data_IF_686928682951
#
_entry.id   IF_686928682951
#
_cell.length_a   1.000
_cell.length_b   1.000
_cell.length_c   1.000
_cell.angle_alpha   90.00
_cell.angle_beta   90.00
_cell.angle_gamma   90.00
#
_symmetry.space_group_name_H-M   'P 1'
#
loop_
_entity.id
_entity.type
_entity.pdbx_description
1 polymer ?
#
# COMPACT_ATOMS: atom_id res chain seq x y z
N UNK A 1 5.88 13.24 6.40
CA UNK A 1 4.53 14.49 7.50
C UNK A 1 4.52 13.91 8.70
N UNK A 2 4.58 15.04 9.75
CA UNK A 2 4.15 14.73 11.20
C UNK A 2 2.68 14.89 11.63
N UNK A 3 1.99 14.78 12.64
CA UNK A 3 0.87 14.82 12.88
C UNK A 3 -0.53 14.22 12.30
N UNK A 4 -0.79 13.50 11.39
CA UNK A 4 -1.71 12.87 10.59
C UNK A 4 -2.80 11.82 11.64
N UNK A 5 -4.08 12.43 11.06
CA UNK A 5 -5.11 11.85 12.15
C UNK A 5 -5.81 11.13 10.55
N UNK A 6 -5.39 9.85 11.22
CA UNK A 6 -6.33 8.87 9.99
C UNK A 6 -7.06 7.66 10.51
N UNK A 7 -8.74 7.48 10.19
CA UNK A 7 -9.15 6.06 10.22
C UNK A 7 -8.98 5.15 9.32
N UNK A 8 -8.49 3.90 9.60
CA UNK A 8 -8.49 2.65 8.87
C UNK A 8 -9.01 1.45 9.07
N UNK A 9 -8.95 0.46 8.32
CA UNK A 9 -9.44 -0.92 8.98
C UNK A 9 -7.88 -2.05 8.82
N UNK A 10 -7.92 -2.69 9.51
CA UNK A 10 -6.84 -3.51 9.78
C UNK A 10 -7.18 -4.51 8.67
N UNK A 11 -6.70 -4.58 7.53
CA UNK A 11 -6.33 -5.69 6.20
C UNK A 11 -6.18 -7.27 6.75
N UNK A 12 -4.81 -6.96 7.07
CA UNK A 12 -3.63 -8.40 7.59
C UNK A 12 -2.66 -8.06 8.43
N UNK A 13 -2.77 -8.96 9.28
CA UNK A 13 -1.10 -8.97 10.03
C UNK A 13 -0.23 -9.30 9.21
N UNK A 14 0.98 -9.08 9.51
CA UNK A 14 2.38 -9.41 8.71
C UNK A 14 3.24 -9.94 9.71
N UNK A 15 3.15 -9.79 10.99
CA UNK A 15 4.07 -10.35 11.39
C UNK A 15 3.60 -11.89 12.08
N UNK A 16 2.35 -12.48 11.87
CA UNK A 16 2.01 -13.76 12.16
C UNK A 16 2.02 -14.46 10.65
N UNK A 17 2.65 -14.35 9.54
CA UNK A 17 3.23 -15.15 8.67
C UNK A 17 4.27 -15.37 8.00
N UNK A 18 5.14 -14.89 8.78
CA UNK A 18 6.72 -15.14 8.43
C UNK A 18 7.54 -15.43 7.12
N UNK A 19 6.79 -14.59 6.33
CA UNK A 19 6.94 -14.36 4.96
C UNK A 19 7.61 -12.87 4.48
N UNK A 20 8.83 -12.67 5.27
CA UNK A 20 9.69 -11.79 4.19
C UNK A 20 10.92 -11.71 5.21
N UNK A 21 11.95 -12.57 5.39
CA UNK A 21 12.79 -12.47 5.94
C UNK A 21 14.19 -11.65 5.78
N UNK A 22 14.08 -10.70 5.15
CA UNK A 22 15.03 -9.93 4.18
C UNK A 22 14.73 -8.17 5.02
N UNK A 23 15.51 -8.13 5.92
CA UNK A 23 16.12 -6.60 6.30
C UNK A 23 14.19 -6.19 7.27
N UNK A 24 13.95 -6.61 8.75
CA UNK A 24 14.87 -6.18 9.69
C UNK A 24 14.80 -7.50 10.61
N UNK A 25 15.69 -7.84 11.09
CA UNK A 25 15.92 -8.60 12.44
C UNK A 25 14.02 -8.17 13.50
N UNK A 26 13.28 -9.28 14.00
CA UNK A 26 12.70 -8.77 15.01
C UNK A 26 12.82 -8.32 16.30
N UNK A 27 13.73 -7.28 16.44
CA UNK A 27 14.54 -6.47 17.50
C UNK A 27 14.40 -5.65 18.26
N UNK A 28 13.32 -5.20 17.74
CA UNK A 28 12.99 -4.15 18.79
C UNK A 28 10.91 -3.98 19.01
N UNK A 29 10.63 -4.89 18.89
CA UNK A 29 9.03 -4.28 19.50
C UNK A 29 8.17 -3.89 18.25
N UNK A 30 8.46 -3.74 17.37
CA UNK A 30 7.82 -3.32 15.76
C UNK A 30 6.87 -4.47 15.49
N UNK A 31 5.54 -3.80 15.28
CA UNK A 31 4.55 -4.63 14.90
C UNK A 31 3.95 -3.77 13.49
N UNK A 32 3.94 -4.85 12.13
CA UNK A 32 3.44 -4.76 10.93
C UNK A 32 2.46 -4.88 10.57
N UNK A 33 1.61 -4.24 10.14
CA UNK A 33 0.06 -4.65 9.57
C UNK A 33 -0.34 -3.52 8.17
N UNK A 34 -1.08 -4.45 7.37
CA UNK A 34 -1.50 -4.03 6.10
C UNK A 34 -2.92 -3.51 6.47
N UNK A 35 -2.55 -1.85 6.54
CA UNK A 35 -4.42 -0.88 6.41
C UNK A 35 -4.91 -0.54 5.74
N UNK A 36 -6.47 -0.22 5.27
CA UNK A 36 -7.20 0.32 4.20
C UNK A 36 -7.54 1.08 4.82
N UNK A 37 -8.20 1.46 3.92
CA UNK A 37 -9.30 2.77 3.64
C UNK A 37 -9.80 2.09 2.71
N UNK A 38 -11.14 3.27 2.13
CA UNK A 38 -11.98 3.22 0.81
C UNK A 38 -11.25 3.61 -0.59
N UNK A 39 -10.08 4.74 -0.16
CA UNK A 39 -9.49 4.91 -1.08
C UNK A 39 -7.91 4.14 -1.52
N UNK A 40 -7.19 3.53 -0.74
CA UNK A 40 -6.09 2.78 -0.73
C UNK A 40 -6.04 1.86 0.41
N UNK A 41 -4.74 0.60 0.19
CA UNK A 41 -3.86 0.05 1.49
C UNK A 41 -2.14 0.37 1.35
N UNK A 42 -2.18 0.37 2.85
CA UNK A 42 -0.93 1.61 3.23
C UNK A 42 0.00 0.27 4.28
N UNK A 43 1.11 0.19 4.57
CA UNK A 43 1.79 -0.49 5.45
C UNK A 43 1.70 0.40 6.58
N UNK A 44 1.33 -0.18 7.69
CA UNK A 44 1.50 0.32 9.37
C UNK A 44 2.78 -0.50 9.92
N UNK A 45 3.54 0.48 10.57
CA UNK A 45 4.02 0.06 11.67
C UNK A 45 3.71 0.32 12.74
N UNK A 46 3.96 -0.46 14.30
CA UNK A 46 3.22 0.08 15.28
C UNK A 46 4.21 -0.36 16.37
N UNK A 47 4.72 0.40 17.17
CA UNK A 47 6.13 0.35 18.27
C UNK A 47 5.88 0.26 19.65
N UNK A 48 5.95 -0.90 19.79
CA UNK A 48 6.04 -1.21 21.69
C UNK A 48 3.77 -1.23 21.90
N UNK A 49 3.30 -1.43 23.12
CA UNK A 49 2.90 -1.52 23.64
C UNK A 49 1.18 -1.03 22.90
N UNK A 50 0.73 -1.48 22.35
CA UNK A 50 -0.43 -0.98 21.92
C UNK A 50 -1.55 -2.14 21.75
N UNK A 51 -2.78 -2.12 22.07
CA UNK A 51 -3.86 -2.80 21.89
C UNK A 51 -3.52 -4.45 21.38
N UNK A 52 -4.31 -5.02 21.52
CA UNK A 52 -4.58 -6.49 20.66
C UNK A 52 -5.40 -6.32 19.10
N UNK A 53 -4.25 -5.77 18.45
CA UNK A 53 -4.88 -5.24 17.40
C UNK A 53 -5.38 -6.39 16.45
N UNK A 54 -6.67 -7.04 15.64
CA UNK A 54 -6.83 -8.24 15.16
C UNK A 54 -7.38 -7.82 13.68
N UNK A 55 -7.40 -8.75 12.56
CA UNK A 55 -7.54 -8.41 11.11
C UNK A 55 -8.59 -7.94 11.33
N UNK A 56 -9.53 -7.29 10.51
CA UNK A 56 -10.87 -6.30 10.71
C UNK A 56 -10.99 -5.25 11.65
N UNK A 57 -10.60 -4.86 12.54
CA UNK A 57 -10.51 -3.65 13.32
C UNK A 57 -10.52 -2.62 12.96
N UNK A 58 -11.30 -1.56 12.97
CA UNK A 58 -11.38 -0.24 12.30
C UNK A 58 -10.80 0.96 13.24
N UNK A 59 -9.66 1.30 13.31
CA UNK A 59 -8.70 2.02 14.11
C UNK A 59 -8.58 3.38 13.62
N UNK A 60 -8.66 4.59 14.61
CA UNK A 60 -8.62 6.06 15.00
C UNK A 60 -7.06 5.71 15.17
N UNK A 61 -5.91 6.45 14.49
CA UNK A 61 -4.58 7.06 14.98
C UNK A 61 -4.72 8.50 14.68
N UNK A 62 -4.09 9.13 15.72
CA UNK A 62 -3.90 10.19 15.76
C UNK A 62 -2.21 10.22 16.36
N UNK A 63 -1.51 11.69 15.76
CA UNK A 63 -0.17 12.04 15.75
C UNK A 63 0.74 11.16 15.25
N UNK A 64 0.03 10.58 14.10
CA UNK A 64 1.13 10.00 13.18
C UNK A 64 2.06 10.50 12.02
N UNK A 65 2.59 9.44 12.06
CA UNK A 65 3.39 10.31 11.13
C UNK A 65 4.43 9.24 9.46
N UNK A 66 4.48 9.80 8.48
CA UNK A 66 4.56 8.70 7.34
C UNK A 66 6.16 9.14 7.16
N UNK A 67 6.67 7.76 7.05
CA UNK A 67 8.09 7.43 6.74
C UNK A 67 8.47 6.55 5.28
N UNK A 68 8.97 7.14 4.69
CA UNK A 68 9.18 6.07 3.09
C UNK A 68 10.73 5.23 3.71
N UNK A 69 10.71 4.48 3.26
CA UNK A 69 11.61 3.22 3.73
C UNK A 69 11.77 2.28 2.87
N UNK A 70 12.96 2.19 2.16
CA UNK A 70 13.22 1.34 0.90
C UNK A 70 12.65 1.44 -0.34
N UNK A 71 12.24 2.70 -0.49
CA UNK A 71 11.39 3.11 -1.40
C UNK A 71 9.31 2.83 -1.20
N UNK A 72 9.32 1.99 0.38
CA UNK A 72 8.13 1.76 0.81
C UNK A 72 7.54 2.66 1.79
N UNK A 73 6.24 3.66 1.15
CA UNK A 73 5.44 4.76 2.09
C UNK A 73 5.04 3.74 3.03
N UNK A 74 4.86 4.36 4.44
CA UNK A 74 4.96 3.25 5.52
C UNK A 74 4.47 4.39 6.21
N UNK A 75 2.84 4.21 6.92
CA UNK A 75 2.83 4.98 8.40
C UNK A 75 3.03 4.29 9.54
N UNK A 76 3.77 5.28 10.38
CA UNK A 76 4.31 4.70 11.48
C UNK A 76 3.72 5.66 12.73
N UNK A 77 3.44 4.61 13.67
CA UNK A 77 2.91 5.21 15.15
C UNK A 77 4.35 4.92 16.17
N UNK A 78 4.70 6.27 16.42
CA UNK A 78 5.76 6.31 17.48
C UNK A 78 4.71 6.48 18.86
N UNK A 79 5.28 6.60 20.04
CA UNK A 79 5.56 6.68 21.28
C UNK A 79 3.87 7.76 21.29
N UNK A 80 4.29 8.64 20.75
CA UNK A 80 3.23 9.43 21.40
C UNK A 80 1.70 9.35 20.58
N UNK A 81 1.44 8.74 19.29
CA UNK A 81 0.38 8.49 18.85
C UNK A 81 -0.23 7.56 19.44
N UNK A 82 -1.71 8.16 19.51
CA UNK A 82 -2.93 7.27 20.14
C UNK A 82 -3.58 6.63 19.00
N UNK A 83 -3.49 5.43 19.86
CA UNK A 83 -4.59 4.49 18.39
C UNK A 83 -5.83 3.88 19.44
N UNK A 84 -7.08 3.99 19.02
CA UNK A 84 -8.20 3.84 19.47
C UNK A 84 -9.03 3.41 18.22
N UNK A 85 -9.45 1.83 18.84
CA UNK A 85 -10.34 0.74 17.95
C UNK A 85 -11.64 1.88 18.15
N UNK A 86 -12.39 1.54 17.23
CA UNK A 86 -13.23 2.86 16.92
C UNK A 86 -14.94 1.51 16.30
N UNK A 87 -14.05 0.66 15.88
CA UNK A 87 -15.45 -0.75 15.57
C UNK A 87 -14.76 -1.78 14.78
N UNK A 88 -15.40 -2.95 13.94
CA UNK A 88 -15.13 -3.88 13.72
C UNK A 88 -15.76 -3.52 11.95
N UNK A 89 -15.25 -4.71 11.56
CA UNK A 89 -15.83 -5.08 9.55
C UNK A 89 -15.84 -3.74 8.77
N UNK A 90 -17.19 -3.01 9.39
CA UNK A 90 -17.91 -2.10 8.52
C UNK A 90 -16.85 -0.98 6.97
N UNK A 91 -15.81 -1.46 7.12
CA UNK A 91 -14.89 -0.50 6.12
C UNK A 91 -14.36 -0.80 4.87
N UNK A 92 -14.75 -0.10 3.75
CA UNK A 92 -14.21 -0.34 2.62
C UNK A 92 -13.06 -0.96 2.55
N UNK A 93 -12.61 -1.44 1.71
CA UNK A 93 -10.78 -1.15 1.04
C UNK A 93 -10.64 -1.43 -0.25
N UNK A 94 -9.61 -0.59 -0.16
CA UNK A 94 -9.23 0.43 -1.62
C UNK A 94 -8.45 -0.95 -2.48
N UNK A 95 -8.37 -1.00 -3.53
CA UNK A 95 -7.67 -2.12 -4.20
C UNK A 95 -5.76 -1.36 -4.21
N UNK A 96 -5.57 -0.95 -4.35
CA UNK A 96 -4.28 0.25 -4.78
C UNK A 96 -3.45 -0.18 -3.62
N UNK A 97 -2.38 -0.81 -3.73
CA UNK A 97 -1.44 -0.62 -2.39
C UNK A 97 -0.28 0.85 -2.96
N UNK A 98 -0.56 1.53 -1.86
CA UNK A 98 0.38 3.11 -1.71
C UNK A 98 1.87 2.14 -0.93
N UNK A 99 2.15 1.22 -0.45
CA UNK A 99 3.60 0.90 0.08
C UNK A 99 4.31 0.46 -1.07
N UNK A 100 3.28 -0.04 -1.93
CA UNK A 100 4.34 -1.21 -3.32
C UNK A 100 4.71 -0.12 -3.90
N UNK A 101 6.25 -0.29 -4.61
CA UNK A 101 6.93 0.61 -5.47
C UNK A 101 6.29 -0.24 -6.74
N UNK A 102 5.49 0.64 -7.64
CA UNK A 102 5.16 0.26 -9.04
C UNK A 102 6.95 0.66 -9.66
N UNK A 103 7.54 -0.35 -9.58
CA UNK A 103 8.60 -0.23 -10.80
C UNK A 103 7.49 -0.10 -11.87
N UNK A 104 7.63 1.23 -12.66
CA UNK A 104 6.94 1.19 -14.04
C UNK A 104 8.44 0.25 -15.19
N UNK A 105 8.78 -0.79 -14.80
CA UNK A 105 8.98 -1.90 -16.28
C UNK A 105 7.42 -0.79 -17.32
N UNK A 106 7.79 -0.64 -18.29
CA UNK A 106 6.91 0.64 -19.50
C UNK A 106 6.10 -0.46 -19.67
N UNK A 107 4.97 0.51 -19.09
CA UNK A 107 3.29 0.06 -19.11
C UNK A 107 3.07 1.71 -20.29
N UNK A 108 2.98 0.70 -21.43
CA UNK A 108 2.03 1.96 -22.39
C UNK A 108 3.16 2.59 -23.57
N UNK A 109 4.30 2.13 -24.28
CA UNK A 109 4.90 2.59 -25.16
C UNK A 109 5.14 1.11 -26.21
N UNK A 110 5.39 -0.14 -25.31
CA UNK A 110 5.19 -1.59 -26.05
C UNK A 110 4.49 -2.11 -26.48
N UNK A 111 3.24 -2.44 -26.11
CA UNK A 111 2.53 -2.97 -26.61
C UNK A 111 1.86 -2.54 -28.28
N UNK A 112 2.18 -1.04 -28.33
CA UNK A 112 2.03 -0.58 -29.24
C UNK A 112 2.79 -1.06 -30.28
N UNK A 113 4.67 -1.45 -30.17
CA UNK A 113 5.26 -1.20 -31.19
C UNK A 113 5.89 -2.98 -31.07
N UNK A 114 5.26 -3.77 -29.98
CA UNK A 114 5.10 -5.43 -30.39
C UNK A 114 4.12 -5.85 -31.54
N UNK A 115 2.85 -4.72 -31.59
CA UNK A 115 1.81 -5.31 -32.73
C UNK A 115 2.70 -4.95 -34.39
N UNK A 116 3.74 -4.09 -34.42
CA UNK A 116 4.46 -3.50 -35.57
C UNK A 116 5.74 -4.69 -35.74
N UNK A 117 6.22 -5.69 -35.12
CA UNK A 117 7.52 -6.29 -34.79
C UNK A 117 7.34 -7.80 -34.97
N UNK A 118 5.70 -8.06 -34.89
CA UNK A 118 5.18 -9.49 -34.94
C UNK A 118 4.73 -9.70 -36.47
N UNK A 119 4.10 -8.66 -37.38
CA UNK A 119 3.60 -8.80 -38.44
C UNK A 119 4.43 -7.71 -39.44
N UNK A 120 5.36 -8.30 -40.27
CA UNK A 120 6.49 -7.69 -41.21
C UNK A 120 5.93 -7.14 -42.17
N UNK A 121 4.65 -5.85 -41.98
CA UNK A 121 4.33 -5.08 -42.95
C UNK A 121 3.93 -3.54 -42.08
N UNK A 122 4.82 -2.65 -42.45
CA UNK A 122 4.75 -1.36 -42.85
C UNK A 122 3.99 -1.18 -44.34
N UNK A 123 2.70 -0.81 -43.65
CA UNK A 123 1.60 -0.54 -44.40
C UNK A 123 1.12 0.74 -43.90
N UNK A 124 2.35 2.39 -44.73
CA UNK A 124 2.07 3.65 -45.08
C UNK A 124 0.40 3.59 -46.09
N UNK A 125 -0.22 3.61 -45.43
CA UNK A 125 -1.13 4.86 -46.30
C UNK A 125 -2.93 4.95 -45.81
N UNK A 126 -2.82 6.67 -46.28
CA UNK A 126 -3.97 7.00 -46.16
C UNK A 126 -5.56 7.32 -45.73
N UNK A 127 -5.82 8.01 -44.50
CA UNK A 127 -7.00 9.24 -45.10
C UNK A 127 -8.54 8.80 -44.91
N UNK A 128 -8.87 8.91 -43.99
CA UNK A 128 -10.25 8.94 -43.96
C UNK A 128 -11.26 9.66 -44.96
N UNK A 129 -12.53 9.62 -45.47
CA UNK A 129 -13.68 9.01 -44.20
C UNK A 129 -14.58 8.53 -45.06
N UNK A 130 -16.32 8.69 -44.28
CA UNK A 130 -17.11 8.92 -44.57
C UNK A 130 -17.86 7.90 -45.56
N UNK A 131 -18.89 7.12 -45.49
CA UNK A 131 -20.58 7.83 -45.36
C UNK A 131 -21.37 6.25 -44.65
#
# INVERSE_FOLDING_TARGET
>A
MKNLTVVFIVAKDLNSEGTDAHSTEAVNGVRRFLVADSTAKILLNVVNEYPDIKPMDILKVTSAYTMVYKDKLTLCCGKNATIMKTGEFMMPIGMKNMSEERRTEGTLEDEFSRSILLNGSCKWRTLVPCS
#
